data_IF_794604635380
#
_entry.id   IF_794604635380
#
_cell.length_a   1.000
_cell.length_b   1.000
_cell.length_c   1.000
_cell.angle_alpha   90.00
_cell.angle_beta   90.00
_cell.angle_gamma   90.00
#
_symmetry.space_group_name_H-M   'P 1'
#
loop_
_entity.id
_entity.type
_entity.pdbx_description
1 polymer ?
#
# COMPACT_ATOMS: atom_id res chain seq x y z
N UNK A 1 6.64 3.06 -5.49
CA UNK A 1 6.40 2.88 -3.99
C UNK A 1 6.42 4.35 -3.48
N UNK A 2 5.87 5.17 -2.65
CA UNK A 2 5.61 6.38 -2.03
C UNK A 2 6.81 6.80 -1.53
N UNK A 3 7.36 7.77 -2.13
CA UNK A 3 8.35 8.78 -1.32
C UNK A 3 7.79 9.77 -0.35
N UNK A 4 8.22 10.17 0.62
CA UNK A 4 7.80 11.25 1.78
C UNK A 4 9.22 12.32 1.79
N UNK A 5 9.33 13.60 1.30
CA UNK A 5 10.52 14.31 1.40
C UNK A 5 11.03 14.65 3.00
N UNK A 6 9.40 14.50 3.57
CA UNK A 6 9.58 14.38 5.61
C UNK A 6 8.97 12.96 5.96
N UNK A 7 8.89 12.57 6.99
CA UNK A 7 8.81 11.87 8.01
C UNK A 7 7.44 11.73 8.44
N UNK A 8 6.25 12.35 7.66
CA UNK A 8 4.87 12.61 7.68
C UNK A 8 4.13 11.68 6.82
N UNK A 9 4.15 9.86 6.75
CA UNK A 9 3.75 9.45 5.69
C UNK A 9 2.02 8.80 6.69
N UNK A 10 2.88 8.52 8.11
CA UNK A 10 1.92 8.38 9.01
C UNK A 10 0.51 9.14 9.33
N UNK A 11 0.71 10.53 9.64
CA UNK A 11 -0.31 11.87 9.93
C UNK A 11 -0.67 11.48 8.13
N UNK A 12 -0.66 11.62 7.22
CA UNK A 12 -1.60 11.13 5.77
C UNK A 12 -2.23 9.69 5.62
N UNK A 13 -1.45 8.59 5.70
CA UNK A 13 -2.53 7.44 6.00
C UNK A 13 -3.45 7.65 6.71
N UNK A 14 -3.11 8.11 8.50
CA UNK A 14 -4.15 8.23 8.88
C UNK A 14 -5.57 9.04 8.44
N UNK A 15 -5.42 9.90 7.90
CA UNK A 15 -5.96 11.40 7.08
C UNK A 15 -6.55 10.17 6.10
N UNK A 16 -5.71 9.52 5.11
CA UNK A 16 -6.51 8.96 4.21
C UNK A 16 -7.64 7.44 4.34
N UNK A 17 -7.13 6.43 5.39
CA UNK A 17 -7.61 5.77 5.88
C UNK A 17 -8.82 6.12 6.35
N UNK A 18 -9.00 7.25 7.31
CA UNK A 18 -9.89 7.72 7.95
C UNK A 18 -11.59 7.95 7.04
N UNK A 19 -10.86 8.96 5.97
CA UNK A 19 -11.91 9.73 5.01
C UNK A 19 -12.34 8.35 4.11
N UNK A 20 -11.35 7.41 4.03
CA UNK A 20 -11.65 6.85 3.19
C UNK A 20 -13.20 5.53 3.49
N UNK A 21 -12.65 5.60 4.99
CA UNK A 21 -13.33 4.76 5.39
C UNK A 21 -15.02 5.26 6.11
N UNK A 22 -14.86 6.31 5.74
CA UNK A 22 -15.84 6.99 6.09
C UNK A 22 -16.83 7.00 5.08
N UNK A 23 -16.31 7.58 3.84
CA UNK A 23 -17.37 7.57 2.63
C UNK A 23 -17.81 6.28 2.58
N UNK A 24 -16.92 5.29 2.39
CA UNK A 24 -17.44 3.34 1.93
C UNK A 24 -18.56 3.28 3.26
N UNK A 25 -18.16 3.45 4.73
CA UNK A 25 -19.74 3.16 5.34
C UNK A 25 -20.72 3.66 5.62
N UNK A 26 -20.91 5.52 4.82
CA UNK A 26 -21.55 5.73 4.46
C UNK A 26 -22.19 5.69 3.38
N UNK A 27 -21.52 5.08 2.11
CA UNK A 27 -22.07 4.52 1.19
C UNK A 27 -23.04 2.68 0.90
N UNK A 28 -22.55 2.64 1.92
CA UNK A 28 -22.74 1.06 2.24
C UNK A 28 -23.64 0.92 3.46
N UNK A 29 -24.20 2.09 4.17
CA UNK A 29 -25.01 1.67 5.68
C UNK A 29 -24.29 1.00 6.74
N UNK A 30 -22.75 1.10 6.66
CA UNK A 30 -22.36 0.37 7.70
C UNK A 30 -21.10 1.13 8.59
N UNK A 31 -20.63 0.58 9.67
CA UNK A 31 -20.27 1.27 10.40
C UNK A 31 -19.46 0.13 11.26
N UNK A 32 -18.65 1.21 11.80
CA UNK A 32 -16.92 0.45 12.39
C UNK A 32 -15.49 0.43 11.69
N UNK A 33 -14.76 -0.39 11.71
CA UNK A 33 -13.16 -0.35 11.17
C UNK A 33 -13.65 -1.11 9.63
N UNK A 34 -13.05 -0.07 8.61
CA UNK A 34 -13.21 -0.77 7.42
C UNK A 34 -11.60 -1.77 7.31
N UNK A 35 -10.48 -0.71 8.06
CA UNK A 35 -8.91 -1.31 7.65
C UNK A 35 -8.39 -2.46 9.23
N UNK A 36 -7.87 -3.11 9.35
CA UNK A 36 -7.44 -4.11 10.47
C UNK A 36 -6.33 -3.40 10.71
N UNK A 37 -5.74 -2.94 12.39
CA UNK A 37 -5.28 -2.33 12.51
C UNK A 37 -4.17 -1.27 11.93
N UNK A 38 -3.27 -0.42 12.01
CA UNK A 38 -1.88 0.30 11.79
C UNK A 38 -1.74 0.34 10.61
N UNK A 39 -1.12 1.59 9.93
CA UNK A 39 -0.36 1.19 8.21
C UNK A 39 0.70 1.31 9.07
N UNK A 40 1.64 0.10 8.20
CA UNK A 40 2.93 -0.10 8.37
C UNK A 40 3.48 0.60 7.41
N UNK A 41 4.81 0.96 7.83
CA UNK A 41 5.75 1.43 6.85
C UNK A 41 7.08 0.74 6.75
N UNK A 42 8.33 0.27 6.06
CA UNK A 42 9.01 -0.09 6.16
C UNK A 42 10.49 1.06 5.21
N UNK A 43 11.06 1.46 5.85
CA UNK A 43 12.02 2.06 5.24
C UNK A 43 13.21 1.17 4.46
N UNK A 44 13.32 1.51 3.16
CA UNK A 44 13.57 0.97 2.04
C UNK A 44 15.00 1.64 1.08
N UNK A 45 16.59 1.02 1.57
CA UNK A 45 17.15 1.82 0.44
C UNK A 45 17.25 1.50 -0.55
N UNK A 46 17.80 2.77 -1.53
CA UNK A 46 17.33 2.62 -2.74
C UNK A 46 17.88 1.85 -3.95
N UNK A 47 18.99 1.48 -3.36
CA UNK A 47 19.97 0.83 -4.61
C UNK A 47 19.85 -0.36 -4.72
N UNK A 48 19.66 -1.39 -3.77
CA UNK A 48 19.71 -2.45 -3.97
C UNK A 48 18.85 -3.27 -3.47
N UNK A 49 17.53 -2.75 -2.67
CA UNK A 49 16.85 -3.36 -1.90
C UNK A 49 15.37 -2.74 -2.55
N UNK A 50 14.95 -2.17 -3.74
CA UNK A 50 13.62 -1.63 -4.44
C UNK A 50 13.13 -2.72 -5.61
N UNK A 51 14.08 -3.54 -5.92
CA UNK A 51 13.85 -4.05 -6.92
C UNK A 51 13.06 -5.42 -5.97
N UNK A 52 13.89 -5.74 -5.57
CA UNK A 52 13.53 -6.91 -4.74
C UNK A 52 12.13 -7.01 -3.87
N UNK A 53 12.30 -5.70 -2.80
CA UNK A 53 10.52 -5.62 -2.48
C UNK A 53 9.43 -5.38 -3.39
N UNK A 54 10.40 -5.00 -5.00
CA UNK A 54 8.81 -4.30 -5.58
C UNK A 54 8.40 -6.07 -6.29
N UNK A 55 9.59 -6.94 -6.59
CA UNK A 55 9.26 -8.21 -7.01
C UNK A 55 8.20 -9.01 -5.87
N UNK A 56 8.90 -8.46 -4.56
CA UNK A 56 7.98 -9.41 -3.42
C UNK A 56 6.21 -8.85 -3.74
N UNK A 57 6.09 -7.39 -3.76
CA UNK A 57 4.90 -6.92 -4.18
C UNK A 57 3.59 -8.07 -5.05
N UNK A 58 4.86 -7.75 -6.15
CA UNK A 58 4.03 -8.60 -7.24
C UNK A 58 4.20 -10.01 -7.11
N UNK A 59 4.88 -10.46 -6.08
CA UNK A 59 4.20 -11.95 -6.08
C UNK A 59 3.35 -12.14 -4.77
N UNK A 60 3.62 -11.23 -4.16
CA UNK A 60 1.88 -11.72 -3.09
C UNK A 60 0.64 -12.48 -3.39
N UNK A 61 0.01 -11.99 -4.10
CA UNK A 61 -1.26 -13.14 -4.99
C UNK A 61 -0.45 -14.25 -5.16
N UNK A 62 0.62 -14.86 -5.45
CA UNK A 62 1.17 -16.09 -5.71
C UNK A 62 1.05 -16.50 -4.54
N UNK A 63 1.88 -16.21 -3.52
CA UNK A 63 2.23 -16.52 -2.06
C UNK A 63 0.88 -16.57 -1.48
N UNK A 64 -0.15 -15.60 -1.30
CA UNK A 64 -1.76 -16.00 -1.17
C UNK A 64 -2.11 -16.68 -1.90
N UNK A 65 -1.88 -17.63 -2.78
CA UNK A 65 -2.85 -18.51 -3.42
C UNK A 65 -3.98 -17.92 -4.36
N UNK A 66 -3.84 -16.37 -3.86
CA UNK A 66 -4.97 -15.79 -4.74
C UNK A 66 -4.73 -15.96 -6.36
N UNK A 67 -3.90 -16.51 -6.94
CA UNK A 67 -3.75 -16.08 -8.57
C UNK A 67 -1.98 -17.07 -9.14
N UNK A 68 -2.35 -17.49 -9.76
CA UNK A 68 -0.90 -18.77 -10.20
C UNK A 68 0.14 -17.83 -10.91
N UNK A 69 -0.80 -16.63 -11.53
CA UNK A 69 -0.15 -15.66 -12.36
C UNK A 69 0.63 -14.61 -11.64
N UNK A 70 1.69 -13.91 -11.72
CA UNK A 70 2.64 -12.92 -10.93
C UNK A 70 1.60 -11.87 -12.02
N UNK A 71 1.17 -10.55 -11.35
CA UNK A 71 0.26 -9.66 -11.62
C UNK A 71 1.81 -8.81 -12.04
N UNK A 72 1.42 -8.51 -13.53
CA UNK A 72 2.53 -7.17 -14.08
C UNK A 72 1.92 -5.95 -14.13
N UNK A 73 2.80 -4.52 -13.10
CA UNK A 73 1.81 -3.65 -13.19
C UNK A 73 2.81 -2.91 -14.00
N UNK A 74 2.17 -2.41 -15.39
CA UNK A 74 3.03 -1.58 -15.62
C UNK A 74 3.27 -0.23 -15.12
N UNK A 75 3.95 0.45 -15.05
CA UNK A 75 4.04 1.98 -14.69
C UNK A 75 4.95 2.05 -13.73
N UNK A 76 5.71 1.40 -12.85
CA UNK A 76 6.33 1.79 -12.00
C UNK A 76 8.06 2.30 -11.99
N UNK A 77 8.26 3.03 -13.28
CA UNK A 77 9.40 3.71 -13.79
C UNK A 77 9.22 5.12 -13.50
N UNK A 78 8.92 5.57 -12.88
CA UNK A 78 8.99 7.15 -12.83
C UNK A 78 8.86 7.77 -11.72
N UNK A 79 10.15 9.13 -11.37
CA UNK A 79 10.15 9.69 -10.22
C UNK A 79 10.94 9.20 -9.08
N UNK A 80 12.19 10.05 -8.99
CA UNK A 80 13.38 9.95 -8.27
C UNK A 80 12.98 10.77 -6.83
#
# INVERSE_FOLDING_TARGET
>A
MLETPDGNLSIGMRQLNGVYTQRFNHKRGRSGHLFQGRFKSVLIDREAYFLSVSRDILLNPVHAKWSSIPKVIHGAVGVI
#
